data_IF_605117720021
#
_entry.id   IF_605117720021
#
_cell.length_a   1.000
_cell.length_b   1.000
_cell.length_c   1.000
_cell.angle_alpha   90.00
_cell.angle_beta   90.00
_cell.angle_gamma   90.00
#
_symmetry.space_group_name_H-M   'P 1'
#
loop_
_entity.id
_entity.type
_entity.pdbx_description
1 polymer ?
#
# COMPACT_ATOMS: atom_id res chain seq x y z
N UNK A 1 -5.76 -6.89 3.47
CA UNK A 1 -5.15 -6.19 2.56
C UNK A 1 -3.58 -6.40 2.19
N UNK A 2 -2.63 -6.87 2.49
CA UNK A 2 -1.33 -7.39 2.01
C UNK A 2 -1.42 -7.80 0.72
N UNK A 3 -2.09 -8.78 -0.06
CA UNK A 3 -2.58 -9.01 -1.33
C UNK A 3 -2.44 -7.72 -2.35
N UNK A 4 -2.73 -6.74 -2.03
CA UNK A 4 -2.87 -6.02 -2.49
C UNK A 4 -1.06 -5.48 -3.57
N UNK A 5 -0.49 -5.32 -1.61
CA UNK A 5 0.87 -4.85 -1.95
C UNK A 5 2.24 -5.90 -3.67
N UNK A 6 1.31 -6.92 -3.40
CA UNK A 6 2.07 -8.56 -4.20
C UNK A 6 1.53 -8.64 -5.80
N UNK A 7 0.11 -8.04 -5.59
CA UNK A 7 -1.16 -8.43 -6.86
C UNK A 7 -0.01 -7.18 -8.10
N UNK A 8 0.07 -8.00 -9.28
CA UNK A 8 0.42 -7.92 -10.79
C UNK A 8 -0.37 -6.88 -11.47
N UNK A 9 0.00 -6.04 -11.54
CA UNK A 9 -1.02 -4.79 -12.42
C UNK A 9 -0.21 -4.71 -13.59
N UNK A 10 -0.89 -4.55 -14.87
CA UNK A 10 -0.40 -3.88 -16.75
C UNK A 10 0.22 -2.55 -16.69
N UNK A 11 1.66 -2.90 -16.67
CA UNK A 11 2.22 -1.23 -17.02
C UNK A 11 2.59 -0.58 -15.81
N UNK A 12 2.25 -1.51 -14.02
CA UNK A 12 2.76 -0.68 -13.10
C UNK A 12 3.59 -1.99 -12.24
N UNK A 13 4.36 -1.28 -11.36
CA UNK A 13 5.53 -2.36 -10.60
C UNK A 13 4.35 -2.60 -9.75
N UNK A 14 4.49 -4.07 -9.03
CA UNK A 14 4.23 -4.64 -7.42
C UNK A 14 4.59 -3.42 -6.49
N UNK A 15 3.77 -3.15 -5.72
CA UNK A 15 4.48 -2.39 -4.50
C UNK A 15 5.74 -2.76 -4.10
N UNK A 16 5.42 -4.47 -3.78
CA UNK A 16 6.98 -5.13 -2.85
C UNK A 16 8.03 -5.03 -3.69
N UNK A 17 7.87 -4.75 -4.85
CA UNK A 17 9.27 -4.33 -5.62
C UNK A 17 10.28 -3.64 -5.07
N UNK A 18 9.86 -2.58 -4.84
CA UNK A 18 10.39 -1.26 -3.69
C UNK A 18 10.04 -0.67 -2.85
N UNK A 19 9.30 -1.52 -2.43
CA UNK A 19 9.24 -1.41 -0.47
C UNK A 19 9.70 -2.56 0.26
N UNK A 20 10.56 -3.72 -0.56
CA UNK A 20 11.26 -4.66 0.20
C UNK A 20 12.73 -4.00 0.26
N UNK A 21 13.11 -3.34 -0.70
CA UNK A 21 14.51 -2.59 -0.73
C UNK A 21 15.06 -1.66 -0.84
N UNK A 22 14.38 -0.74 -1.20
CA UNK A 22 14.78 0.98 -2.02
C UNK A 22 14.32 2.03 -0.70
N UNK A 23 13.18 1.83 0.22
CA UNK A 23 12.37 2.78 0.65
C UNK A 23 12.36 2.19 2.16
N UNK A 24 11.82 3.30 2.83
CA UNK A 24 11.53 3.54 4.45
C UNK A 24 10.06 2.73 4.53
N UNK A 25 9.01 2.94 3.51
CA UNK A 25 8.01 1.70 3.88
C UNK A 25 8.59 0.38 3.74
N UNK A 26 8.84 0.10 4.19
CA UNK A 26 10.31 -1.58 4.11
C UNK A 26 9.06 -2.86 4.76
N UNK A 27 8.51 -3.24 3.63
CA UNK A 27 7.70 -4.51 3.74
C UNK A 27 8.55 -5.67 3.73
N UNK A 28 8.48 -6.65 4.04
CA UNK A 28 8.89 -8.23 4.35
C UNK A 28 9.63 -8.78 2.69
N UNK A 29 10.62 -9.15 2.11
CA UNK A 29 10.69 -9.46 1.06
C UNK A 29 9.50 -11.17 0.88
N UNK A 30 8.86 -10.89 -0.04
CA UNK A 30 8.62 -12.57 -0.78
C UNK A 30 9.03 -13.75 -0.24
N UNK A 31 8.63 -14.49 0.27
CA UNK A 31 9.09 -15.82 0.58
C UNK A 31 9.66 -16.51 -1.14
N UNK A 32 10.14 -17.24 -1.74
CA UNK A 32 10.87 -17.36 -3.06
C UNK A 32 9.64 -18.36 -3.20
N UNK A 33 8.85 -18.98 -2.42
CA UNK A 33 7.92 -20.11 -2.41
C UNK A 33 6.33 -19.91 -2.27
N UNK A 34 6.04 -18.77 -1.36
CA UNK A 34 5.04 -18.03 -1.62
C UNK A 34 4.10 -17.10 -2.59
N UNK A 35 3.10 -17.24 -3.08
CA UNK A 35 1.80 -16.29 -3.15
C UNK A 35 1.94 -14.88 -2.35
N UNK A 36 2.31 -15.31 -0.67
CA UNK A 36 2.29 -14.30 0.47
C UNK A 36 3.26 -14.34 1.17
N UNK A 37 3.04 -13.77 2.55
CA UNK A 37 3.97 -13.49 3.79
C UNK A 37 3.24 -14.64 5.32
N UNK A 38 4.46 -15.17 5.85
CA UNK A 38 3.99 -15.98 7.07
C UNK A 38 3.35 -15.15 8.07
N UNK A 39 2.66 -15.85 9.10
CA UNK A 39 2.40 -15.01 10.61
C UNK A 39 2.94 -14.02 10.92
N UNK A 40 4.47 -14.31 10.88
CA UNK A 40 5.36 -13.30 11.48
C UNK A 40 5.50 -12.70 10.82
N UNK A 41 5.97 -12.64 9.50
CA UNK A 41 6.22 -11.35 8.32
C UNK A 41 5.04 -10.44 8.25
N UNK A 42 3.77 -11.05 8.15
CA UNK A 42 2.87 -10.38 8.09
C UNK A 42 2.14 -9.52 9.56
N UNK A 43 2.31 -9.45 10.58
CA UNK A 43 2.68 -9.05 11.91
C UNK A 43 3.68 -8.07 11.54
N UNK A 44 4.94 -7.81 11.09
CA UNK A 44 5.81 -7.33 11.03
C UNK A 44 5.25 -6.10 9.76
N UNK A 45 5.21 -6.39 8.64
CA UNK A 45 4.25 -5.82 7.82
C UNK A 45 2.87 -4.72 8.40
N UNK A 46 2.53 -5.05 8.79
CA UNK A 46 1.25 -4.79 9.25
C UNK A 46 2.01 -3.46 10.36
N UNK A 47 3.05 -3.73 11.30
CA UNK A 47 3.64 -2.78 12.10
C UNK A 47 4.05 -1.04 11.09
N UNK A 48 4.88 -1.77 9.85
CA UNK A 48 5.60 -0.33 9.12
C UNK A 48 4.03 0.42 7.84
N UNK A 49 3.10 -0.81 8.01
CA UNK A 49 1.63 -0.14 7.17
C UNK A 49 1.71 0.43 7.51
N UNK A 50 1.29 0.46 9.39
CA UNK A 50 0.71 1.40 10.12
C UNK A 50 0.99 3.11 10.44
N UNK A 51 2.40 2.81 10.09
CA UNK A 51 3.06 4.36 10.16
C UNK A 51 2.86 4.86 8.66
N UNK A 52 2.26 4.41 8.01
CA UNK A 52 2.08 5.14 6.25
C UNK A 52 0.48 5.25 6.80
N UNK A 53 0.04 5.74 7.62
CA UNK A 53 -1.58 6.36 8.11
C UNK A 53 -1.68 7.31 9.21
N UNK A 54 -2.09 8.49 8.49
CA UNK A 54 -2.66 9.60 9.78
C UNK A 54 -4.17 9.16 10.12
N UNK A 55 -4.32 8.82 11.78
CA UNK A 55 -5.35 8.68 12.40
C UNK A 55 -6.62 9.46 11.71
N UNK A 56 -6.01 10.72 12.13
CA UNK A 56 -7.31 11.71 12.03
C UNK A 56 -7.57 12.58 10.70
N UNK A 57 -6.53 12.34 9.70
CA UNK A 57 -6.94 12.63 8.23
C UNK A 57 -6.43 11.71 7.49
N UNK A 58 -7.33 10.64 7.11
CA UNK A 58 -6.96 9.73 5.91
C UNK A 58 -5.95 10.35 4.97
N UNK A 59 -6.98 11.46 4.11
CA UNK A 59 -6.29 12.00 3.16
C UNK A 59 -4.83 12.32 2.99
N UNK A 60 -4.63 12.53 4.43
CA UNK A 60 -3.02 13.00 4.57
C UNK A 60 -1.95 11.31 4.65
N UNK A 61 -2.44 10.42 4.75
CA UNK A 61 -2.06 9.21 4.72
C UNK A 61 -1.11 8.94 3.37
N UNK A 62 0.31 8.64 3.58
CA UNK A 62 0.54 8.33 2.46
C UNK A 62 0.60 7.38 1.48
N UNK A 63 0.10 6.26 2.35
CA UNK A 63 -0.35 4.57 1.90
C UNK A 63 -1.66 5.06 0.59
N UNK A 64 -2.05 6.34 1.06
CA UNK A 64 -3.71 6.32 0.08
C UNK A 64 -3.42 7.59 -1.16
N UNK A 65 -2.17 8.32 -0.78
CA UNK A 65 -1.87 9.34 -1.67
C UNK A 65 -1.02 9.34 -2.50
N UNK A 66 0.13 8.61 -2.18
CA UNK A 66 1.18 8.36 -2.77
C UNK A 66 1.22 7.20 -4.05
N UNK A 67 0.09 6.61 -4.12
CA UNK A 67 -0.11 5.74 -5.36
C UNK A 67 -1.16 6.27 -6.05
N UNK A 68 -2.01 7.01 -5.85
CA UNK A 68 -3.08 7.54 -6.09
C UNK A 68 -3.21 8.93 -7.29
N UNK A 69 -3.66 8.66 -8.35
CA UNK A 69 -3.60 9.61 -9.19
C UNK A 69 -3.86 11.34 -9.00
N UNK A 70 -3.11 12.66 -9.05
CA UNK A 70 -2.91 13.73 -9.00
C UNK A 70 -4.69 14.13 -8.60
N UNK A 71 -4.75 14.01 -10.06
CA UNK A 71 -6.13 14.20 -10.76
C UNK A 71 -7.55 14.03 -9.13
N UNK A 72 -7.47 12.98 -8.62
CA UNK A 72 -7.84 12.31 -7.14
C UNK A 72 -7.29 12.48 -6.32
N UNK A 73 -6.68 14.23 -5.89
CA UNK A 73 -6.02 13.91 -4.74
C UNK A 73 -4.77 13.49 -4.22
N UNK A 74 -3.99 12.40 -5.03
CA UNK A 74 -2.69 12.02 -5.05
C UNK A 74 -1.67 12.70 -5.65
N UNK A 75 -0.25 12.18 -5.10
CA UNK A 75 0.50 13.26 -5.28
C UNK A 75 0.92 13.12 -6.71
N UNK A 76 2.45 14.41 -7.00
CA UNK A 76 3.03 13.97 -8.45
C UNK A 76 3.70 13.44 -8.43
N UNK A 77 4.31 12.78 -7.68
CA UNK A 77 5.16 11.98 -7.47
C UNK A 77 5.46 10.28 -6.70
N UNK A 78 5.24 9.25 -7.47
CA UNK A 78 5.79 8.04 -7.08
C UNK A 78 6.35 7.15 -7.95
N UNK A 79 7.72 6.92 -7.58
CA UNK A 79 8.35 5.86 -8.35
C UNK A 79 7.82 4.80 -9.28
N UNK A 80 7.18 4.22 -8.41
CA UNK A 80 6.51 2.88 -8.56
C UNK A 80 5.16 3.13 -9.42
N UNK A 81 4.88 3.97 -9.81
CA UNK A 81 3.70 4.55 -10.69
C UNK A 81 2.27 5.18 -9.74
N UNK A 82 0.94 5.70 -10.76
CA UNK A 82 -0.05 5.29 -10.19
C UNK A 82 -0.92 4.45 -10.23
N UNK A 83 -1.41 3.49 -8.89
CA UNK A 83 -1.79 2.44 -9.21
C UNK A 83 -3.06 2.53 -9.34
N UNK A 84 -4.08 3.67 -8.64
CA UNK A 84 -5.24 3.89 -8.86
C UNK A 84 -5.89 5.32 -9.29
N UNK A 85 -6.88 5.60 -10.38
CA UNK A 85 -6.94 6.62 -10.73
C UNK A 85 -7.85 7.94 -10.44
N UNK A 86 -8.69 6.64 -9.19
CA UNK A 86 -9.83 7.26 -8.54
C UNK A 86 -9.87 7.03 -7.50
N UNK A 87 -10.57 7.74 -6.33
CA UNK A 87 -10.40 7.40 -5.02
C UNK A 87 -12.25 5.71 -4.96
N UNK A 88 -12.75 5.89 -5.73
CA UNK A 88 -13.70 4.39 -6.40
C UNK A 88 -12.91 3.28 -6.48
N UNK A 89 -11.98 3.38 -7.03
CA UNK A 89 -11.30 2.02 -6.82
C UNK A 89 -11.71 1.23 -5.86
N UNK A 90 -11.74 0.06 -6.69
CA UNK A 90 -12.08 -1.04 -5.65
C UNK A 90 -10.87 -1.30 -4.51
N UNK A 91 -9.76 -1.33 -5.07
CA UNK A 91 -8.37 -1.64 -4.27
C UNK A 91 -8.30 -0.92 -3.00
N UNK A 92 -8.74 1.01 -3.85
CA UNK A 92 -8.86 1.83 -3.07
C UNK A 92 -9.52 2.20 -1.79
N UNK A 93 -10.47 1.95 -1.72
CA UNK A 93 -11.64 1.40 -0.87
C UNK A 93 -11.25 0.03 -0.26
N UNK A 94 -10.59 -0.79 -0.74
CA UNK A 94 -10.42 -1.66 0.42
C UNK A 94 -9.36 -1.39 1.14
N UNK A 95 -8.01 -0.91 1.25
CA UNK A 95 -7.50 0.09 1.73
C UNK A 95 -8.08 1.03 2.86
N UNK A 96 -8.78 1.95 2.39
CA UNK A 96 -10.02 2.62 3.51
C UNK A 96 -10.68 2.01 4.47
N UNK A 97 -11.54 0.85 3.88
CA UNK A 97 -12.07 0.38 4.63
C UNK A 97 -11.36 -0.55 5.94
N UNK A 98 -10.02 -1.02 5.96
CA UNK A 98 -8.90 -1.58 5.88
C UNK A 98 -8.32 -0.75 7.67
N UNK A 99 -7.87 0.22 6.98
CA UNK A 99 -7.58 1.59 7.99
C UNK A 99 -8.85 2.20 9.03
N UNK A 100 -9.87 2.08 8.40
CA UNK A 100 -11.13 2.71 9.32
C UNK A 100 -11.04 1.64 10.11
N UNK A 101 -11.51 0.45 10.07
CA UNK A 101 -11.63 -0.66 11.01
C UNK A 101 -10.06 -1.20 11.48
N UNK A 102 -8.82 -0.72 11.48
CA UNK A 102 -7.96 -0.75 12.03
C UNK A 102 -7.83 0.40 13.71
N UNK A 103 -8.35 1.58 12.96
CA UNK A 103 -8.85 2.19 14.58
C UNK A 103 -9.74 2.15 15.39
N UNK A 104 -10.82 0.96 15.36
CA UNK A 104 -11.48 0.62 16.31
C UNK A 104 -10.45 -0.65 17.21
#
# INVERSE_FOLDING_TARGET
VEPIFVRKRIGIARCVVCHSTRTRFRLQPLPADGEGWTAEQSQRNLSVTRRMIRPNDLMASPLLTLPLSEKSGGNSFHPGGKHWTSQSDPEWQTIVRWIQGAQD
#
